data_IF_030249809067
#
_entry.id   IF_030249809067
#
_cell.length_a   1.000
_cell.length_b   1.000
_cell.length_c   1.000
_cell.angle_alpha   90.00
_cell.angle_beta   90.00
_cell.angle_gamma   90.00
#
_symmetry.space_group_name_H-M   'P 1'
#
loop_
_entity.id
_entity.type
_entity.pdbx_description
1 polymer ?
#
# COMPACT_ATOMS: atom_id res chain seq x y z
N UNK A 1 -5.51 2.07 7.28
CA UNK A 1 -4.84 0.26 6.72
C UNK A 1 -3.57 0.89 5.50
N UNK A 2 -4.17 1.73 4.27
CA UNK A 2 -3.07 1.47 2.96
C UNK A 2 -1.88 2.67 4.06
N UNK A 3 -1.91 3.57 4.64
CA UNK A 3 -0.70 4.30 5.15
C UNK A 3 0.15 3.08 6.22
N UNK A 4 -0.36 1.97 6.93
CA UNK A 4 0.33 1.39 7.36
C UNK A 4 0.97 0.24 6.26
N UNK A 5 0.79 -0.19 5.84
CA UNK A 5 1.01 -1.40 4.66
C UNK A 5 2.32 0.05 3.99
N UNK A 6 1.87 1.16 3.55
CA UNK A 6 3.21 1.92 3.00
C UNK A 6 4.33 1.99 4.20
N UNK A 7 4.27 2.52 5.25
CA UNK A 7 5.22 2.34 5.92
C UNK A 7 5.76 1.00 6.57
N UNK A 8 5.03 0.06 6.35
CA UNK A 8 6.22 -1.71 6.31
C UNK A 8 7.02 -1.92 5.35
N UNK A 9 6.52 -0.57 4.00
CA UNK A 9 7.64 -1.10 2.51
C UNK A 9 8.48 0.32 2.87
N UNK A 10 8.76 0.94 3.94
CA UNK A 10 9.77 1.87 4.31
C UNK A 10 9.43 3.25 2.99
N UNK A 11 8.12 2.84 2.38
CA UNK A 11 7.38 4.56 1.64
C UNK A 11 6.71 5.41 1.66
N UNK A 12 6.83 6.73 2.01
CA UNK A 12 5.62 8.11 1.97
C UNK A 12 4.81 8.08 1.80
N UNK A 13 3.51 8.01 2.75
CA UNK A 13 2.65 8.26 1.96
C UNK A 13 1.83 9.72 2.27
N UNK A 14 0.59 10.33 1.78
CA UNK A 14 0.07 11.74 2.30
C UNK A 14 -1.52 11.96 1.76
N UNK A 15 -1.85 12.19 2.89
CA UNK A 15 -3.32 12.64 2.22
C UNK A 15 -3.47 14.16 1.57
N UNK A 16 -3.51 14.40 0.27
CA UNK A 16 -3.67 15.30 -0.47
C UNK A 16 -5.12 15.93 0.13
N UNK A 17 -5.37 17.75 -0.71
CA UNK A 17 -6.90 17.82 -0.63
C UNK A 17 -7.33 17.16 -1.28
N UNK A 18 -8.77 17.19 -1.54
CA UNK A 18 -10.03 16.26 -2.34
C UNK A 18 -9.33 15.06 -2.26
N UNK A 19 -10.06 14.34 -1.23
CA UNK A 19 -9.45 13.18 -0.97
C UNK A 19 -8.67 12.21 -2.17
N UNK A 20 -7.61 13.32 -1.94
CA UNK A 20 -6.25 12.54 -3.24
C UNK A 20 -5.15 12.19 -1.96
N UNK A 21 -4.27 11.00 -2.63
CA UNK A 21 -3.34 10.26 -2.04
C UNK A 21 -2.06 10.25 -2.68
N UNK A 22 -1.13 11.12 -2.21
CA UNK A 22 0.55 10.85 -2.73
C UNK A 22 1.33 9.27 -2.29
N UNK A 23 2.46 8.75 -2.85
CA UNK A 23 3.06 7.83 -2.52
C UNK A 23 4.14 8.09 -3.44
N UNK A 24 5.36 7.94 -2.17
CA UNK A 24 6.54 7.94 -2.78
C UNK A 24 7.52 6.43 -2.67
N UNK A 25 7.47 5.42 -3.60
CA UNK A 25 8.58 4.51 -3.36
C UNK A 25 9.88 4.65 -3.11
N UNK A 26 10.53 5.96 -2.89
CA UNK A 26 11.95 6.02 -2.86
C UNK A 26 12.47 6.20 -4.53
N UNK A 27 11.37 5.17 -5.26
CA UNK A 27 12.31 4.75 -7.14
C UNK A 27 11.34 5.93 -7.75
N UNK A 28 9.51 5.72 -7.30
CA UNK A 28 9.03 6.79 -8.29
C UNK A 28 8.02 7.36 -7.15
N UNK A 29 6.88 8.21 -7.71
CA UNK A 29 5.89 8.96 -6.97
C UNK A 29 5.06 8.94 -7.96
N UNK A 30 3.47 7.78 -7.06
CA UNK A 30 2.16 7.99 -7.62
C UNK A 30 1.60 9.01 -7.03
N UNK A 31 0.24 9.50 -7.47
CA UNK A 31 -0.70 9.77 -7.44
C UNK A 31 -2.16 9.85 -8.00
N UNK A 32 -3.18 9.42 -6.52
CA UNK A 32 -4.60 8.83 -6.62
C UNK A 32 -4.77 10.02 -6.34
N UNK A 33 -5.78 10.39 -7.31
CA UNK A 33 -6.82 11.53 -7.43
C UNK A 33 -8.33 11.54 -8.22
N UNK A 34 -8.43 10.32 -8.38
CA UNK A 34 -9.41 10.04 -9.59
C UNK A 34 -10.63 9.79 -9.58
N UNK A 35 -10.54 9.07 -8.19
CA UNK A 35 -11.72 8.47 -7.92
C UNK A 35 -12.36 9.28 -5.91
N UNK A 36 -12.97 9.06 -5.36
CA UNK A 36 -12.88 8.98 -3.93
C UNK A 36 -12.22 8.53 -2.94
N UNK A 37 -11.94 8.80 -2.04
CA UNK A 37 -10.80 8.52 -1.12
C UNK A 37 -10.88 6.95 -0.38
N UNK A 38 -11.97 6.23 -0.67
CA UNK A 38 -11.50 4.65 -0.33
C UNK A 38 -11.45 4.09 -1.79
N UNK A 39 -11.74 4.80 -2.90
CA UNK A 39 -11.25 3.68 -4.18
C UNK A 39 -9.86 4.12 -4.33
N UNK A 40 -9.51 5.54 -4.19
CA UNK A 40 -7.78 6.35 -4.02
C UNK A 40 -7.09 4.54 -3.13
N UNK A 41 -7.96 4.54 -2.14
CA UNK A 41 -6.76 3.52 -1.26
C UNK A 41 -7.03 2.57 -1.27
N UNK A 42 -8.15 2.23 -2.71
CA UNK A 42 -7.97 0.71 -3.22
C UNK A 42 -6.70 0.07 -3.77
N UNK A 43 -6.65 1.49 -4.60
CA UNK A 43 -5.17 1.64 -5.60
C UNK A 43 -4.30 1.65 -5.29
N UNK A 44 -4.01 2.44 -3.78
CA UNK A 44 -2.72 2.69 -3.19
C UNK A 44 -2.39 1.46 -2.93
N UNK A 45 -3.37 0.16 -1.97
CA UNK A 45 -2.82 -1.32 -1.53
C UNK A 45 -2.72 -2.19 -2.88
N UNK A 46 -3.03 -1.67 -4.13
CA UNK A 46 -2.93 -2.53 -5.24
C UNK A 46 -1.06 -2.24 -5.77
N UNK A 47 -1.09 -1.03 -5.43
CA UNK A 47 0.55 -0.60 -6.08
C UNK A 47 1.01 -1.09 -4.80
N UNK A 48 1.29 -0.98 -3.59
CA UNK A 48 1.76 -1.71 -2.43
C UNK A 48 2.08 -3.06 -2.40
N UNK A 49 1.46 -3.51 -2.56
CA UNK A 49 1.22 -5.62 -3.10
C UNK A 49 2.26 -5.41 -4.29
N UNK A 50 2.01 -5.11 -5.47
CA UNK A 50 3.16 -5.16 -6.35
C UNK A 50 4.22 -4.78 -6.82
N UNK A 51 4.66 -3.77 -5.74
CA UNK A 51 5.75 -3.14 -5.28
C UNK A 51 6.51 -4.38 -4.16
N UNK A 52 6.18 -4.66 -3.61
CA UNK A 52 6.46 -5.99 -2.68
C UNK A 52 6.60 -6.98 -3.29
N UNK A 53 5.56 -7.36 -4.16
CA UNK A 53 6.13 -8.64 -4.63
C UNK A 53 7.32 -8.79 -5.93
N UNK A 54 7.63 -7.55 -6.34
CA UNK A 54 9.15 -7.01 -6.86
C UNK A 54 9.76 -7.00 -6.08
N UNK A 55 10.06 -6.36 -4.90
CA UNK A 55 11.12 -6.35 -4.15
C UNK A 55 12.11 -7.76 -3.51
N UNK A 56 10.60 -8.77 -3.37
CA UNK A 56 10.92 -10.05 -2.96
C UNK A 56 11.40 -10.88 -3.87
N UNK A 57 11.21 -10.73 -5.15
CA UNK A 57 11.85 -11.44 -5.72
C UNK A 57 13.13 -11.26 -5.85
N UNK A 58 13.41 -9.84 -5.71
CA UNK A 58 15.11 -9.76 -6.13
C UNK A 58 15.30 -9.65 -4.52
N UNK A 59 15.02 -9.29 -3.38
CA UNK A 59 15.49 -9.23 -2.24
C UNK A 59 14.71 -9.52 -1.06
N UNK A 60 14.78 -10.65 -0.57
CA UNK A 60 14.09 -11.15 0.15
C UNK A 60 14.33 -11.19 1.22
N UNK A 61 13.59 -9.99 2.25
CA UNK A 61 13.68 -10.00 3.71
C UNK A 61 13.53 -11.41 4.58
N UNK A 62 14.04 -11.05 5.52
CA UNK A 62 13.98 -12.04 6.49
C UNK A 62 12.61 -12.15 7.24
N UNK A 63 11.76 -12.78 7.56
CA UNK A 63 9.87 -12.60 8.24
C UNK A 63 10.21 -12.28 9.17
N UNK A 64 11.02 -12.12 9.65
CA UNK A 64 10.96 -11.81 11.20
C UNK A 64 11.04 -9.99 11.67
N UNK A 65 11.38 -9.25 10.41
CA UNK A 65 11.79 -8.29 10.30
C UNK A 65 10.56 -7.13 9.33
N UNK A 66 9.37 -8.43 9.47
CA UNK A 66 8.19 -7.23 9.35
C UNK A 66 7.12 -7.30 10.19
N UNK A 67 6.72 -6.15 9.88
CA UNK A 67 5.38 -5.49 10.52
C UNK A 67 4.09 -6.12 10.86
N UNK A 68 3.33 -6.71 12.03
CA UNK A 68 2.56 -7.60 11.66
C UNK A 68 1.25 -6.57 10.94
N UNK A 69 0.91 -5.39 11.63
CA UNK A 69 0.14 -4.57 11.33
C UNK A 69 0.12 -4.56 9.89
N UNK A 70 1.21 -3.86 8.83
CA UNK A 70 1.69 -3.67 7.83
C UNK A 70 1.19 -4.83 7.10
N UNK A 71 1.69 -5.98 7.05
CA UNK A 71 1.24 -7.53 6.63
C UNK A 71 -0.51 -7.75 6.69
N UNK A 72 -1.25 -7.64 7.94
CA UNK A 72 -2.31 -7.25 7.94
C UNK A 72 -3.22 -6.38 7.00
N UNK A 73 -2.43 -4.90 7.07
CA UNK A 73 -2.89 -3.99 5.95
C UNK A 73 -2.68 -4.91 4.46
N UNK A 74 -1.45 -5.04 4.22
CA UNK A 74 -1.29 -5.88 2.68
C UNK A 74 -2.35 -6.77 2.25
N UNK A 75 -2.83 -8.09 3.80
CA UNK A 75 -3.12 -9.08 3.40
C UNK A 75 -5.19 -9.08 2.57
N UNK A 76 -5.21 -7.25 3.59
CA UNK A 76 -7.40 -7.08 3.67
C UNK A 76 -7.22 -7.33 2.50
N UNK A 77 -7.80 -7.93 1.47
CA UNK A 77 -8.36 -8.53 0.45
C UNK A 77 -9.59 -8.97 0.80
N UNK A 78 -10.61 -8.29 0.60
CA UNK A 78 -12.11 -8.56 0.53
C UNK A 78 -12.77 -9.92 1.76
N UNK A 79 -12.88 -9.61 2.85
CA UNK A 79 -13.58 -10.56 4.18
C UNK A 79 -15.03 -10.65 3.63
N UNK A 80 -15.43 -9.26 2.83
CA UNK A 80 -17.04 -9.51 2.38
C UNK A 80 -16.76 -9.32 0.89
N UNK A 81 -17.38 -10.14 0.33
CA UNK A 81 -18.31 -10.11 -0.88
C UNK A 81 -18.30 -11.72 -1.02
N UNK A 82 -19.16 -12.24 0.00
CA UNK A 82 -20.36 -13.16 -0.44
C UNK A 82 -21.48 -12.80 -0.58
N UNK A 83 -22.12 -12.57 -1.92
CA UNK A 83 -23.33 -12.80 -2.78
C UNK A 83 -24.64 -13.37 -2.58
#
# INVERSE_FOLDING_TARGET
MAVAAADELGYEVALLEDEGIYLDTQDAEFYFQRYDLKENAALLLLTLRRELFYTSTDYPDEMADWNPEGIKALSLWREKVHR
#
